data_IF_653438334127
#
_entry.id   IF_653438334127
#
_cell.length_a   1.000
_cell.length_b   1.000
_cell.length_c   1.000
_cell.angle_alpha   90.00
_cell.angle_beta   90.00
_cell.angle_gamma   90.00
#
_symmetry.space_group_name_H-M   'P 1'
#
loop_
_entity.id
_entity.type
_entity.pdbx_description
1 polymer ?
#
# COMPACT_ATOMS: atom_id res chain seq x y z
N UNK A 1 23.89 22.36 -9.10
CA UNK A 1 23.00 20.99 -9.08
C UNK A 1 23.93 20.47 -7.54
N UNK A 2 23.71 20.78 -6.62
CA UNK A 2 24.26 20.47 -5.46
C UNK A 2 23.57 19.69 -4.88
N UNK A 3 24.17 17.88 -4.53
CA UNK A 3 24.03 17.26 -3.49
C UNK A 3 23.13 16.74 -3.08
N UNK A 4 21.46 16.74 -3.96
CA UNK A 4 20.49 16.26 -3.44
C UNK A 4 20.24 14.72 -3.23
N UNK A 5 20.39 14.26 -1.65
CA UNK A 5 20.38 12.79 -1.37
C UNK A 5 18.79 12.21 -2.01
N UNK A 6 18.87 10.90 -3.39
CA UNK A 6 18.25 10.99 -3.35
C UNK A 6 17.70 9.28 -2.58
N UNK A 7 16.54 8.93 -2.28
CA UNK A 7 16.06 7.85 -1.31
C UNK A 7 15.60 6.92 -2.26
N UNK A 8 16.13 5.67 -1.82
CA UNK A 8 15.70 4.40 -2.74
C UNK A 8 15.04 3.41 -1.60
N UNK A 9 13.60 2.56 -2.40
CA UNK A 9 13.16 1.75 -1.69
C UNK A 9 13.01 0.37 -2.69
N UNK A 10 12.15 -0.79 -2.14
CA UNK A 10 12.17 -1.60 -2.74
C UNK A 10 10.69 -2.38 -1.99
N UNK A 11 9.59 -3.13 -2.88
CA UNK A 11 8.54 -3.53 -2.05
C UNK A 11 8.43 -5.20 -2.74
N UNK A 12 8.07 -6.08 -1.78
CA UNK A 12 7.66 -7.29 -1.97
C UNK A 12 6.17 -7.23 -1.54
N UNK A 13 5.25 -7.54 -2.35
CA UNK A 13 3.82 -7.38 -0.97
C UNK A 13 3.25 -9.06 -1.78
N UNK A 14 2.95 -10.28 -0.81
CA UNK A 14 2.38 -11.06 -1.29
C UNK A 14 0.76 -10.58 -0.70
N UNK A 15 -0.38 -11.13 -1.68
CA UNK A 15 -1.68 -11.09 -1.72
C UNK A 15 -2.23 -12.44 -1.95
N UNK A 16 -3.20 -12.74 -1.09
CA UNK A 16 -4.06 -14.23 -1.05
C UNK A 16 -5.66 -13.82 -1.47
N UNK A 17 -6.68 -14.02 -2.26
CA UNK A 17 -8.14 -13.94 -1.80
C UNK A 17 -8.51 -14.62 -2.92
N UNK A 18 -9.16 -15.61 -2.01
CA UNK A 18 -10.27 -16.34 -3.06
C UNK A 18 -9.87 -17.35 -3.73
N UNK A 19 -10.21 -16.86 -5.12
CA UNK A 19 -8.73 -17.80 -6.25
C UNK A 19 -7.78 -16.82 -6.78
N UNK A 20 -7.50 -15.79 -6.37
CA UNK A 20 -6.38 -14.73 -6.67
C UNK A 20 -5.16 -14.79 -5.59
N UNK A 21 -4.28 -15.33 -6.39
CA UNK A 21 -3.14 -14.95 -5.64
C UNK A 21 -2.37 -13.94 -6.29
N UNK A 22 -1.73 -13.06 -5.92
CA UNK A 22 -0.55 -11.97 -6.90
C UNK A 22 0.65 -11.58 -5.64
N UNK A 23 1.40 -11.71 -6.20
CA UNK A 23 2.78 -10.87 -5.70
C UNK A 23 3.31 -9.58 -6.28
N UNK A 24 3.58 -8.97 -5.84
CA UNK A 24 3.67 -7.93 -6.48
C UNK A 24 5.34 -7.52 -5.75
N UNK A 25 5.80 -6.99 -7.07
CA UNK A 25 7.45 -6.47 -6.75
C UNK A 25 7.65 -4.89 -7.43
N UNK A 26 8.26 -4.28 -6.24
CA UNK A 26 8.25 -2.93 -6.86
C UNK A 26 9.75 -2.26 -6.48
N UNK A 27 10.67 -1.54 -7.63
CA UNK A 27 11.52 -0.97 -6.58
C UNK A 27 11.09 1.01 -6.88
N UNK A 28 11.51 1.55 -5.73
CA UNK A 28 11.08 3.06 -5.63
C UNK A 28 12.23 3.73 -5.68
N UNK A 29 11.76 5.25 -6.20
CA UNK A 29 13.05 6.19 -5.99
C UNK A 29 12.38 7.43 -5.84
N UNK A 30 12.90 8.51 -4.49
CA UNK A 30 12.26 9.57 -4.46
C UNK A 30 13.02 10.54 -3.96
N UNK A 31 12.80 11.72 -4.89
CA UNK A 31 13.57 12.75 -5.21
C UNK A 31 13.31 14.07 -4.05
N UNK A 32 14.12 14.25 -2.84
CA UNK A 32 13.65 15.09 -1.69
C UNK A 32 13.91 16.82 -2.49
N UNK A 33 13.03 17.51 -2.39
CA UNK A 33 13.34 19.24 -2.80
C UNK A 33 12.91 20.17 -1.55
N UNK A 34 13.74 20.75 -0.89
CA UNK A 34 13.65 21.54 -0.13
C UNK A 34 12.89 22.90 -0.83
N UNK A 35 11.36 23.23 -0.22
CA UNK A 35 11.15 24.22 -0.62
C UNK A 35 11.18 25.72 0.34
N UNK A 36 11.46 25.52 1.78
CA UNK A 36 11.90 26.54 2.83
C UNK A 36 12.50 26.08 3.64
N UNK A 37 12.88 26.43 4.89
CA UNK A 37 13.11 25.56 6.24
C UNK A 37 12.56 24.96 6.57
N UNK A 38 10.98 25.08 6.48
CA UNK A 38 10.00 24.28 7.72
C UNK A 38 9.16 23.29 6.85
N UNK A 39 10.16 23.30 5.09
CA UNK A 39 8.75 22.52 3.74
C UNK A 39 9.82 21.70 3.24
N UNK A 40 8.89 20.40 3.24
CA UNK A 40 9.82 19.24 1.79
C UNK A 40 8.69 18.50 1.13
N UNK A 41 9.12 18.86 -0.23
CA UNK A 41 8.32 18.24 -0.85
C UNK A 41 9.35 16.69 -1.55
N UNK A 42 8.55 15.47 -1.16
CA UNK A 42 9.29 14.19 -1.87
C UNK A 42 8.59 14.02 -3.44
N UNK A 43 9.15 13.89 -4.32
CA UNK A 43 8.43 13.39 -5.62
C UNK A 43 8.99 12.07 -6.10
N UNK A 44 8.16 11.27 -5.89
CA UNK A 44 8.17 9.75 -6.07
C UNK A 44 8.38 9.11 -7.25
N UNK A 45 8.71 8.27 -7.98
CA UNK A 45 8.49 6.91 -8.70
C UNK A 45 8.85 5.71 -8.68
N UNK A 46 8.02 4.91 -8.60
CA UNK A 46 7.93 3.40 -8.68
C UNK A 46 7.75 2.62 -9.93
N UNK A 47 8.76 1.44 -10.19
CA UNK A 47 8.34 0.79 -11.46
C UNK A 47 8.41 -1.00 -10.78
N UNK A 48 7.75 -1.78 -11.82
CA UNK A 48 7.80 -3.30 -11.53
C UNK A 48 6.66 -3.44 -11.94
N UNK A 49 6.02 -4.72 -11.40
CA UNK A 49 4.45 -5.15 -11.76
C UNK A 49 4.23 -6.48 -10.76
N UNK A 50 3.20 -7.11 -11.26
CA UNK A 50 2.68 -8.28 -9.99
C UNK A 50 2.93 -9.29 -11.25
N UNK A 51 3.10 -10.47 -10.30
CA UNK A 51 2.49 -11.88 -10.58
C UNK A 51 1.83 -12.25 -10.31
N UNK A 52 0.83 -12.32 -11.09
CA UNK A 52 -0.73 -12.71 -11.03
C UNK A 52 -0.90 -14.39 -11.23
N UNK A 53 -2.05 -14.66 -10.57
CA UNK A 53 -2.46 -16.23 -10.23
C UNK A 53 -4.05 -16.27 -10.40
N UNK A 54 -4.53 -16.76 -11.21
CA UNK A 54 -6.08 -17.05 -10.94
C UNK A 54 -6.04 -18.57 -11.20
N UNK A 55 -6.87 -19.45 -9.94
CA UNK A 55 -6.48 -20.72 -9.53
C UNK A 55 -7.75 -21.19 -9.36
N UNK A 56 -8.98 -21.25 -10.26
CA UNK A 56 -10.36 -21.84 -10.45
C UNK A 56 -10.22 -23.88 -9.84
N UNK A 57 -9.54 -24.27 -10.07
CA UNK A 57 -9.38 -25.81 -10.04
C UNK A 57 -10.09 -26.31 -8.51
N UNK A 58 -9.71 -25.34 -7.39
CA UNK A 58 -10.73 -25.71 -6.37
C UNK A 58 -12.04 -25.74 -6.38
N UNK A 59 -12.84 -25.36 -7.24
CA UNK A 59 -14.06 -25.21 -7.47
C UNK A 59 -14.90 -26.48 -8.20
N UNK A 60 -15.39 -27.02 -7.92
CA UNK A 60 -16.17 -28.22 -8.14
C UNK A 60 -17.46 -27.79 -9.17
N UNK A 61 -17.16 -28.02 -10.57
CA UNK A 61 -18.40 -27.76 -11.39
C UNK A 61 -19.63 -28.46 -10.86
N UNK A 62 -20.53 -27.76 -11.02
CA UNK A 62 -22.35 -28.49 -10.23
C UNK A 62 -22.38 -29.30 -11.50
N UNK A 63 -21.84 -29.48 -12.89
CA UNK A 63 -22.61 -30.00 -14.12
C UNK A 63 -21.61 -31.18 -14.61
N UNK A 64 -21.14 -31.70 -13.36
CA UNK A 64 -20.20 -33.04 -13.72
C UNK A 64 -18.54 -32.61 -14.58
N UNK A 65 -18.17 -31.70 -15.25
CA UNK A 65 -17.57 -31.37 -15.51
C UNK A 65 -16.40 -31.13 -14.97
N UNK A 66 -15.24 -32.26 -14.94
CA UNK A 66 -14.00 -32.42 -14.01
C UNK A 66 -12.72 -30.90 -14.17
N UNK A 67 -12.92 -30.74 -15.66
CA UNK A 67 -12.21 -29.40 -15.79
C UNK A 67 -12.58 -28.79 -16.76
N UNK A 68 -13.24 -27.58 -16.65
CA UNK A 68 -13.75 -25.99 -17.36
C UNK A 68 -12.73 -25.53 -18.19
N UNK A 69 -12.42 -26.02 -19.11
CA UNK A 69 -11.43 -25.35 -19.86
C UNK A 69 -11.56 -23.36 -19.69
N UNK A 70 -12.64 -22.89 -19.57
CA UNK A 70 -12.58 -21.41 -18.72
C UNK A 70 -12.49 -21.09 -17.61
N UNK A 71 -12.37 -22.08 -16.88
CA UNK A 71 -11.74 -22.29 -15.08
C UNK A 71 -10.67 -22.38 -14.93
N UNK A 72 -9.19 -22.51 -16.10
CA UNK A 72 -8.30 -22.92 -16.15
C UNK A 72 -6.84 -22.23 -15.15
N UNK A 73 -6.58 -22.63 -15.02
CA UNK A 73 -5.23 -21.64 -13.79
C UNK A 73 -4.45 -20.60 -14.82
N UNK A 74 -4.67 -19.45 -14.56
CA UNK A 74 -3.85 -18.79 -15.41
C UNK A 74 -2.85 -17.99 -14.65
N UNK A 75 -1.66 -17.65 -15.48
CA UNK A 75 -0.74 -17.23 -14.89
C UNK A 75 0.01 -15.65 -15.58
N UNK A 76 0.05 -14.61 -15.14
CA UNK A 76 0.80 -13.62 -15.82
C UNK A 76 1.15 -12.87 -15.11
N UNK A 77 2.60 -11.92 -15.68
CA UNK A 77 2.83 -10.91 -15.17
C UNK A 77 2.51 -9.98 -15.52
N UNK A 78 2.03 -8.92 -15.05
CA UNK A 78 1.65 -7.45 -15.03
C UNK A 78 2.15 -6.22 -14.96
N UNK A 79 3.11 -5.77 -15.64
CA UNK A 79 3.80 -4.54 -15.47
C UNK A 79 3.47 -3.64 -15.43
N UNK A 80 4.01 -2.65 -14.11
CA UNK A 80 3.61 -1.20 -14.06
C UNK A 80 4.25 -0.32 -13.42
N UNK A 81 3.85 0.97 -13.81
CA UNK A 81 4.94 2.21 -13.15
C UNK A 81 3.77 3.08 -12.39
N UNK A 82 4.23 3.37 -11.19
CA UNK A 82 3.40 4.63 -10.33
C UNK A 82 4.53 5.98 -10.21
N UNK A 83 3.63 7.10 -9.62
CA UNK A 83 4.14 8.36 -9.31
C UNK A 83 3.71 8.90 -8.22
N UNK A 84 3.84 9.65 -7.25
CA UNK A 84 3.62 10.18 -6.41
C UNK A 84 4.47 11.63 -6.00
N UNK A 85 3.70 11.93 -4.93
CA UNK A 85 4.15 13.47 -3.86
C UNK A 85 3.91 12.68 -2.44
N UNK A 86 4.99 13.73 -1.87
CA UNK A 86 5.03 13.95 -0.06
C UNK A 86 4.84 15.44 -0.15
N UNK A 87 4.21 16.04 0.66
CA UNK A 87 4.80 17.46 0.94
C UNK A 87 4.68 17.68 2.42
N UNK A 88 5.44 17.86 2.91
CA UNK A 88 5.66 18.19 4.14
C UNK A 88 5.84 19.51 4.62
N UNK A 89 4.78 20.24 5.74
CA UNK A 89 5.10 21.50 6.15
C UNK A 89 4.98 21.82 7.93
N UNK A 90 5.80 21.84 8.34
CA UNK A 90 5.81 21.96 9.58
C UNK A 90 5.32 20.66 10.14
N UNK A 91 4.03 20.66 11.62
CA UNK A 91 3.52 19.40 11.59
C UNK A 91 2.29 18.58 10.44
N UNK A 92 2.34 19.36 9.45
CA UNK A 92 1.48 18.99 8.55
C UNK A 92 1.91 17.82 7.29
N UNK A 93 1.35 16.75 6.57
CA UNK A 93 1.82 16.11 5.76
C UNK A 93 0.21 16.38 4.30
N UNK A 94 0.91 16.25 3.17
CA UNK A 94 -0.24 15.99 2.21
C UNK A 94 0.42 15.21 1.04
N UNK A 95 -0.35 13.82 0.72
CA UNK A 95 0.03 13.00 0.16
C UNK A 95 -0.36 12.73 -1.27
N UNK A 96 -0.16 12.43 -2.38
CA UNK A 96 -0.96 11.96 -3.16
C UNK A 96 0.07 11.33 -4.21
N UNK A 97 -0.82 9.55 -4.67
CA UNK A 97 -0.21 9.15 -5.61
C UNK A 97 -1.17 8.00 -6.81
N UNK A 98 -0.41 7.98 -7.90
CA UNK A 98 -1.25 6.52 -9.12
C UNK A 98 -0.34 5.79 -8.65
N UNK A 99 -0.39 5.02 -8.05
CA UNK A 99 0.47 3.75 -7.36
C UNK A 99 0.68 2.75 -8.84
N UNK A 100 -0.50 2.84 -9.71
CA UNK A 100 -0.54 2.31 -10.91
C UNK A 100 -0.80 2.77 -12.60
N UNK A 101 -0.80 3.26 -13.19
CA UNK A 101 -0.27 3.65 -14.59
C UNK A 101 -0.63 3.23 -15.65
N UNK A 102 0.41 1.84 -15.68
CA UNK A 102 0.28 1.02 -17.42
C UNK A 102 -0.49 -0.38 -16.93
N UNK A 103 -1.35 -0.47 -15.86
CA UNK A 103 -2.40 -1.43 -15.66
C UNK A 103 -3.71 -1.28 -16.13
N UNK A 104 -3.77 -0.32 -16.46
CA UNK A 104 -5.36 -0.09 -17.22
C UNK A 104 -4.65 0.02 -19.01
N UNK A 105 -3.83 0.23 -19.35
CA UNK A 105 -3.38 -0.12 -20.76
C UNK A 105 -2.82 -0.88 -21.25
N UNK A 106 -2.28 -2.34 -20.24
CA UNK A 106 -1.89 -3.44 -20.34
C UNK A 106 -3.44 -4.41 -20.76
N UNK A 107 -4.21 -4.29 -19.61
CA UNK A 107 -5.83 -4.64 -19.49
C UNK A 107 -6.47 -4.81 -21.18
N UNK A 108 -6.31 -3.60 -21.48
CA UNK A 108 -7.43 -3.14 -22.95
C UNK A 108 -6.54 -4.11 -23.95
N UNK A 109 -5.93 -4.51 -24.12
CA UNK A 109 -4.88 -5.50 -25.30
C UNK A 109 -5.07 -6.79 -24.94
N UNK A 110 -5.70 -7.44 -23.51
CA UNK A 110 -5.79 -8.25 -23.66
C UNK A 110 -7.32 -9.37 -23.43
N UNK A 111 -8.07 -10.17 -24.54
CA UNK A 111 -9.33 -10.06 -24.00
C UNK A 111 -9.71 -11.28 -23.18
N UNK A 112 -9.04 -11.93 -22.67
CA UNK A 112 -9.27 -13.02 -22.07
C UNK A 112 -9.27 -13.22 -20.16
N UNK A 113 -9.46 -11.33 -19.97
CA UNK A 113 -8.40 -11.01 -18.60
C UNK A 113 -9.80 -10.05 -17.89
N UNK A 114 -10.79 -10.48 -17.13
CA UNK A 114 -11.72 -9.46 -16.08
C UNK A 114 -10.92 -8.92 -15.31
N UNK A 115 -10.34 -8.10 -15.92
CA UNK A 115 -9.51 -7.17 -14.38
C UNK A 115 -10.44 -5.67 -14.41
N UNK A 116 -10.99 -5.07 -13.59
CA UNK A 116 -11.38 -3.86 -13.45
C UNK A 116 -10.63 -2.58 -13.89
N UNK A 117 -10.93 -2.10 -15.14
CA UNK A 117 -10.46 -1.09 -15.63
C UNK A 117 -10.84 0.05 -14.81
N UNK A 118 -9.74 0.53 -13.82
CA UNK A 118 -10.30 1.74 -13.11
C UNK A 118 -8.52 2.56 -12.28
N UNK A 119 -8.83 3.66 -12.62
CA UNK A 119 -7.85 4.49 -12.05
C UNK A 119 -7.21 3.97 -10.77
N UNK A 120 -6.55 3.48 -10.22
CA UNK A 120 -5.90 3.14 -8.61
C UNK A 120 -5.09 4.41 -8.29
N UNK A 121 -5.51 5.20 -7.03
CA UNK A 121 -4.90 7.09 -6.37
C UNK A 121 -5.20 6.42 -4.94
N UNK A 122 -4.37 7.30 -4.64
CA UNK A 122 -4.30 7.77 -3.15
C UNK A 122 -4.01 9.27 -2.90
N UNK A 123 -4.90 9.41 -1.90
CA UNK A 123 -4.55 11.11 -1.80
C UNK A 123 -4.64 11.09 -0.03
N UNK A 124 -3.81 11.93 1.16
CA UNK A 124 -4.08 11.65 2.16
C UNK A 124 -3.69 13.50 2.62
N UNK A 125 -3.97 13.57 3.72
CA UNK A 125 -3.80 14.80 4.38
C UNK A 125 -3.84 14.68 6.25
N UNK A 126 -3.23 15.28 6.71
CA UNK A 126 -2.75 14.94 7.85
C UNK A 126 -1.82 15.72 8.92
N UNK A 127 -1.75 15.51 9.79
CA UNK A 127 -0.93 16.30 11.13
C UNK A 127 -0.56 15.27 12.11
N UNK A 128 1.37 15.55 12.48
CA UNK A 128 2.08 15.02 13.35
C UNK A 128 2.16 15.80 14.22
N UNK A 129 2.20 15.09 15.52
CA UNK A 129 2.15 15.83 17.07
C UNK A 129 3.00 15.62 17.52
N UNK A 130 3.97 16.21 18.33
CA UNK A 130 5.32 16.21 18.82
C UNK A 130 4.87 16.63 20.23
N UNK A 131 5.71 15.47 20.62
CA UNK A 131 6.41 16.08 22.32
C UNK A 131 7.79 17.30 22.59
N UNK A 132 7.57 17.84 23.64
CA UNK A 132 8.62 19.27 23.60
C UNK A 132 10.15 18.40 23.34
N UNK A 133 10.27 16.91 23.35
CA UNK A 133 11.66 16.51 23.24
C UNK A 133 11.49 16.30 21.61
N UNK A 134 11.23 16.58 20.33
CA UNK A 134 10.66 16.85 19.23
C UNK A 134 10.28 15.72 18.70
N UNK A 135 10.26 14.30 19.48
CA UNK A 135 9.28 12.86 18.94
C UNK A 135 8.19 12.63 18.58
N UNK A 136 8.09 12.45 17.76
CA UNK A 136 6.29 12.31 16.76
C UNK A 136 5.70 11.50 18.17
N UNK A 137 4.59 11.82 19.06
CA UNK A 137 4.19 10.87 19.38
C UNK A 137 2.34 10.55 19.09
N UNK A 138 2.34 11.54 18.09
CA UNK A 138 0.73 10.97 17.66
C UNK A 138 0.76 11.65 16.15
N UNK A 139 0.12 10.85 15.02
CA UNK A 139 -0.69 10.95 13.76
C UNK A 139 -1.56 10.84 13.39
N UNK A 140 -2.40 12.00 13.13
CA UNK A 140 -3.72 11.81 12.72
C UNK A 140 -4.28 12.09 10.57
N UNK A 141 -4.92 11.53 10.53
CA UNK A 141 -4.92 11.54 9.05
C UNK A 141 -6.03 11.14 8.07
N UNK A 142 -6.19 11.89 7.08
CA UNK A 142 -7.71 11.60 6.47
C UNK A 142 -6.93 10.91 5.00
N UNK A 143 -7.76 9.91 4.17
CA UNK A 143 -6.95 9.44 3.56
C UNK A 143 -8.44 9.23 2.14
N UNK A 144 -8.43 9.34 1.36
CA UNK A 144 -8.95 8.83 0.29
C UNK A 144 -8.23 8.59 -1.28
N UNK A 145 -9.10 7.29 -1.60
CA UNK A 145 -8.53 6.23 -2.12
C UNK A 145 -9.39 5.24 -3.36
N UNK A 146 -8.91 5.00 -4.32
CA UNK A 146 -9.24 3.20 -4.96
C UNK A 146 -8.36 2.60 -5.34
N UNK A 147 -8.22 1.65 -4.18
CA UNK A 147 -7.10 0.69 -3.73
C UNK A 147 -7.54 -1.11 -3.99
N UNK A 148 -9.28 -1.04 -3.86
CA UNK A 148 -9.67 -2.08 -3.28
C UNK A 148 -10.84 -2.43 -4.43
N UNK A 149 -11.44 -3.35 -3.79
CA UNK A 149 -13.01 -3.45 -4.06
C UNK A 149 -14.10 -2.57 -4.53
N UNK A 150 -13.96 -2.13 -2.93
CA UNK A 150 -14.58 -0.71 -2.99
C UNK A 150 -14.19 0.44 -3.44
N UNK A 151 -15.20 0.60 -4.36
CA UNK A 151 -14.86 2.08 -5.28
C UNK A 151 -14.74 3.03 -4.33
N UNK A 152 -13.80 4.15 -4.33
CA UNK A 152 -13.43 5.22 -3.63
C UNK A 152 -13.64 5.67 -2.29
N UNK A 153 -12.81 5.11 -1.66
CA UNK A 153 -12.99 4.75 0.06
C UNK A 153 -12.41 5.70 1.00
N UNK A 154 -12.83 6.73 1.82
CA UNK A 154 -12.24 7.44 2.38
C UNK A 154 -11.87 6.82 4.13
N UNK A 155 -10.83 7.03 4.48
CA UNK A 155 -10.38 6.31 5.67
C UNK A 155 -9.72 7.06 6.80
N UNK A 156 -9.74 7.55 7.65
CA UNK A 156 -9.73 8.26 8.90
C UNK A 156 -8.78 7.40 9.60
N UNK A 157 -7.13 7.75 9.43
CA UNK A 157 -6.15 7.13 10.35
C UNK A 157 -5.31 7.77 11.60
N UNK A 158 -5.50 7.06 12.27
CA UNK A 158 -4.67 7.15 14.26
C UNK A 158 -3.43 6.27 14.42
N UNK A 159 -2.44 7.69 14.29
CA UNK A 159 -1.24 6.35 15.14
C UNK A 159 -0.74 6.96 16.58
N UNK A 160 -0.23 6.34 17.14
CA UNK A 160 0.57 6.81 18.73
C UNK A 160 1.82 6.25 18.57
N UNK A 161 2.79 6.51 18.74
CA UNK A 161 3.93 6.30 18.51
C UNK A 161 4.69 6.87 20.12
N UNK A 162 5.15 4.86 20.27
CA UNK A 162 5.85 4.96 21.45
C UNK A 162 7.40 4.37 21.30
N UNK A 163 8.51 4.70 21.98
CA UNK A 163 10.11 4.39 22.71
C UNK A 163 10.40 2.97 21.57
N UNK A 164 9.18 2.07 22.19
CA UNK A 164 9.73 0.52 21.52
C UNK A 164 8.70 0.23 19.46
N UNK A 165 8.14 1.29 19.77
CA UNK A 165 7.11 0.67 18.46
C UNK A 165 5.94 2.08 18.18
N UNK A 166 4.63 1.70 17.78
CA UNK A 166 4.01 2.15 17.13
C UNK A 166 2.69 1.18 17.18
N UNK A 167 1.67 2.09 17.84
CA UNK A 167 0.00 1.29 17.67
C UNK A 167 -0.73 2.37 16.35
N UNK A 168 -1.73 1.57 15.40
CA UNK A 168 -2.11 2.12 14.47
C UNK A 168 -3.79 1.88 15.03
N UNK A 169 -4.67 2.63 14.40
CA UNK A 169 -5.92 2.28 14.18
C UNK A 169 -6.40 3.20 13.20
N UNK A 170 -7.38 2.79 12.64
CA UNK A 170 -8.16 3.51 11.48
C UNK A 170 -9.57 3.04 11.01
N UNK A 171 -9.85 3.71 10.62
CA UNK A 171 -11.75 3.58 10.28
C UNK A 171 -12.26 4.00 8.95
N UNK A 172 -12.81 3.16 7.98
CA UNK A 172 -13.13 3.52 6.77
C UNK A 172 -14.50 3.23 6.05
N UNK A 173 -14.91 4.10 5.29
CA UNK A 173 -16.72 4.25 5.02
C UNK A 173 -16.45 3.02 3.90
N UNK A 174 -16.09 2.47 3.95
CA UNK A 174 -16.37 1.12 3.81
C UNK A 174 -16.77 0.19 5.17
N UNK A 175 -16.68 0.63 6.01
CA UNK A 175 -17.43 0.09 7.09
C UNK A 175 -16.30 -1.07 8.03
N UNK A 176 -15.15 -1.10 7.93
CA UNK A 176 -14.03 -1.87 8.32
C UNK A 176 -13.52 -0.75 9.25
N UNK A 177 -13.06 -1.55 10.46
CA UNK A 177 -12.41 -1.12 11.51
C UNK A 177 -10.60 -1.53 11.12
N UNK A 178 -9.34 -1.04 11.36
CA UNK A 178 -8.00 -1.79 11.64
C UNK A 178 -7.26 -1.08 12.45
N UNK A 179 -6.60 -2.05 13.27
CA UNK A 179 -6.05 -2.25 14.49
C UNK A 179 -4.65 -2.60 14.10
N UNK A 180 -3.26 -2.37 14.28
CA UNK A 180 -2.41 -2.97 14.28
C UNK A 180 -0.98 -2.28 14.91
N UNK A 181 -0.25 -2.77 15.19
CA UNK A 181 1.39 -2.44 15.96
C UNK A 181 2.63 -2.66 14.90
N UNK A 182 3.35 -1.64 15.62
CA UNK A 182 4.89 -2.04 14.82
C UNK A 182 5.80 -2.01 15.97
N UNK A 183 6.46 -2.89 15.70
CA UNK A 183 7.71 -2.40 16.61
C UNK A 183 9.30 -2.22 16.14
N UNK A 184 10.22 -1.42 16.40
CA UNK A 184 11.18 -0.64 16.21
C UNK A 184 12.15 -1.71 17.03
N UNK A 185 12.95 -2.40 15.54
CA UNK A 185 14.03 -2.63 16.38
C UNK A 185 15.13 -1.48 16.42
N UNK A 186 16.25 -1.62 17.48
CA UNK A 186 17.37 -1.22 17.27
C UNK A 186 18.32 -1.10 15.77
N UNK A 187 18.04 -2.69 15.51
CA UNK A 187 18.90 -2.68 14.62
C UNK A 187 18.37 -2.56 12.71
N UNK A 188 18.50 -3.72 11.93
CA UNK A 188 18.15 -3.09 10.52
C UNK A 188 16.50 -3.25 10.33
N UNK A 189 15.71 -4.09 10.92
CA UNK A 189 14.95 -4.61 11.14
C UNK A 189 13.27 -3.93 12.10
N UNK A 190 12.12 -3.31 10.95
CA UNK A 190 10.92 -3.16 11.90
C UNK A 190 9.91 -4.47 11.21
N UNK A 191 9.09 -4.57 12.81
CA UNK A 191 8.05 -5.40 12.16
C UNK A 191 6.98 -4.70 12.51
N UNK A 192 6.01 -5.25 11.60
CA UNK A 192 4.48 -4.76 12.28
C UNK A 192 3.44 -6.10 11.80
N UNK A 193 2.45 -5.51 12.14
CA UNK A 193 0.97 -6.40 11.88
C UNK A 193 0.01 -5.63 12.08
N UNK A 194 -1.08 -5.42 11.12
CA UNK A 194 -1.87 -5.39 11.22
C UNK A 194 -3.30 -6.19 10.91
N UNK A 195 -4.60 -5.99 11.19
CA UNK A 195 -5.54 -6.97 11.39
C UNK A 195 -6.79 -5.55 11.16
N UNK A 196 -7.43 -5.91 9.94
CA UNK A 196 -8.33 -5.15 9.56
C UNK A 196 -9.74 -6.23 9.43
N UNK A 197 -11.13 -5.48 10.23
CA UNK A 197 -12.07 -6.07 10.18
C UNK A 197 -14.25 -5.74 10.15
N UNK A 198 -14.41 -5.69 9.33
CA UNK A 198 -15.93 -5.32 9.57
C UNK A 198 -16.80 -4.93 10.68
N UNK A 199 -17.13 -4.12 10.76
CA UNK A 199 -17.95 -3.57 12.39
C UNK A 199 -19.54 -3.80 11.90
N UNK A 200 -19.86 -3.89 10.54
CA UNK A 200 -21.52 -3.80 10.51
C UNK A 200 -21.10 -4.98 9.23
N UNK A 201 -22.30 -5.87 9.25
CA UNK A 201 -22.59 -6.95 8.62
C UNK A 201 -23.11 -6.47 7.38
N UNK A 202 -22.33 -6.27 5.47
CA UNK A 202 -22.90 -6.45 4.94
C UNK A 202 -22.92 -7.80 3.87
N UNK A 203 -23.93 -8.02 3.10
CA UNK A 203 -23.91 -9.13 2.20
C UNK A 203 -22.64 -9.43 1.30
N UNK A 204 -21.61 -8.61 1.05
CA UNK A 204 -20.95 -8.74 0.44
C UNK A 204 -19.81 -9.55 1.45
N UNK A 205 -18.69 -10.52 0.01
CA UNK A 205 -17.55 -11.35 0.89
C UNK A 205 -16.74 -10.38 1.35
N UNK A 206 -16.93 -10.11 2.81
CA UNK A 206 -15.49 -9.16 3.63
C UNK A 206 -15.21 -10.32 4.91
N UNK A 207 -14.34 -10.20 4.56
CA UNK A 207 -13.65 -11.01 5.15
C UNK A 207 -12.54 -10.06 5.97
N UNK A 208 -12.26 -10.90 6.76
CA UNK A 208 -11.44 -10.51 7.91
C UNK A 208 -9.34 -10.59 7.18
N UNK A 209 -8.84 -9.45 7.23
CA UNK A 209 -7.63 -9.24 6.89
C UNK A 209 -6.65 -9.10 8.09
N UNK A 210 -5.58 -10.04 7.59
CA UNK A 210 -4.44 -10.08 8.25
C UNK A 210 -2.98 -9.27 7.76
N UNK A 211 -2.44 -8.76 7.88
CA UNK A 211 -0.91 -7.87 7.21
C UNK A 211 0.09 -8.28 7.91
N UNK A 212 1.36 -8.88 7.59
CA UNK A 212 2.44 -8.72 8.14
C UNK A 212 3.51 -8.00 7.30
N UNK A 213 4.20 -7.14 7.87
CA UNK A 213 5.39 -5.88 7.05
C UNK A 213 6.41 -6.22 7.92
N UNK A 214 7.17 -7.00 7.17
CA UNK A 214 8.98 -6.66 7.45
C UNK A 214 9.64 -5.36 6.96
N UNK A 215 10.21 -4.24 7.38
CA UNK A 215 10.76 -3.29 7.15
C UNK A 215 12.55 -3.33 7.75
N UNK A 216 13.20 -3.62 6.10
CA UNK A 216 14.87 -3.60 6.04
C UNK A 216 15.13 -2.49 6.30
N UNK A 217 15.84 -1.19 6.91
CA UNK A 217 16.50 -0.46 6.84
C UNK A 217 17.89 -0.38 6.32
N UNK A 218 18.37 -0.20 5.23
CA UNK A 218 19.95 -0.26 5.12
C UNK A 218 20.27 1.42 4.89
N UNK A 219 21.44 1.39 6.85
CA UNK A 219 22.31 2.34 6.54
C UNK A 219 23.43 2.87 5.37
N UNK A 220 23.28 4.06 4.74
CA UNK A 220 24.44 4.24 3.92
C UNK A 220 25.56 4.65 4.66
N UNK A 221 26.37 3.69 4.90
CA UNK A 221 27.95 4.10 4.98
C UNK A 221 28.31 5.34 4.66
N UNK A 222 28.35 6.51 5.28
CA UNK A 222 29.31 7.72 4.84
C UNK A 222 30.86 7.30 4.76
N UNK A 223 30.96 7.00 3.26
CA UNK A 223 32.66 7.13 2.83
C UNK A 223 32.81 8.44 3.71
N UNK A 224 33.76 8.42 4.32
CA UNK A 224 34.88 9.87 4.68
C UNK A 224 35.62 10.04 3.48
#
# INVERSE_FOLDING_TARGET
FENQKINFGALIRNRSRFAENSTQLFIQFAFPIQLTNDSYLHLGVQAGGDFYELNFEYLSSVDGVAKDPLLQKQLRFIPNTGVGFNLQKGSYFLTASLPRLLERYAFEKVPDLFLPNRLYFTMSVGKNFYRLSGRKEFELGLQFHNLDFDKRTVQLKGSYHLPIGALFMGVNTAKNLGLGFQLYSRGILNLAYAFEFPFQNSTRLRQNNHSLMLQLKFLKKLHR
#
